data_IF_816584153946
#
_entry.id   IF_816584153946
#
_cell.length_a   1.000
_cell.length_b   1.000
_cell.length_c   1.000
_cell.angle_alpha   90.00
_cell.angle_beta   90.00
_cell.angle_gamma   90.00
#
_symmetry.space_group_name_H-M   'P 1'
#
loop_
_entity.id
_entity.type
_entity.pdbx_description
1 polymer ?
#
# COMPACT_ATOMS: atom_id res chain seq x y z
N UNK A 1 -45.65 40.38 -41.15
CA UNK A 1 -45.74 39.03 -39.45
C UNK A 1 -44.73 38.31 -40.34
N UNK A 2 -43.49 38.45 -39.30
CA UNK A 2 -42.53 37.39 -39.72
C UNK A 2 -42.89 35.76 -39.24
N UNK A 3 -42.45 34.45 -39.46
CA UNK A 3 -41.58 33.70 -38.15
C UNK A 3 -40.99 32.53 -39.50
N UNK A 4 -40.16 33.10 -39.58
CA UNK A 4 -38.66 31.88 -40.05
C UNK A 4 -38.36 30.72 -39.22
N UNK A 5 -38.16 29.83 -39.61
CA UNK A 5 -37.67 28.88 -38.40
C UNK A 5 -36.85 27.86 -39.18
N UNK A 6 -35.13 28.68 -38.73
CA UNK A 6 -34.04 28.10 -39.62
C UNK A 6 -33.47 27.15 -38.43
N UNK A 7 -33.87 25.63 -38.48
CA UNK A 7 -33.35 25.14 -37.51
C UNK A 7 -31.21 24.64 -37.67
N UNK A 8 -31.24 25.79 -37.05
CA UNK A 8 -29.17 25.75 -37.03
C UNK A 8 -28.95 24.44 -35.83
N UNK A 9 -28.33 23.10 -36.75
CA UNK A 9 -28.04 21.74 -36.31
C UNK A 9 -26.42 22.12 -35.80
N UNK A 10 -26.68 22.70 -34.23
CA UNK A 10 -25.23 22.63 -33.89
C UNK A 10 -24.63 21.49 -33.72
N UNK A 11 -23.71 21.49 -34.36
CA UNK A 11 -22.62 20.02 -34.21
C UNK A 11 -21.81 20.56 -33.02
N UNK A 12 -21.94 19.97 -31.72
CA UNK A 12 -21.27 19.99 -30.41
C UNK A 12 -20.21 18.86 -30.95
N UNK A 13 -18.85 19.56 -31.57
CA UNK A 13 -17.83 18.43 -31.38
C UNK A 13 -17.42 18.68 -29.97
N UNK A 14 -18.16 18.16 -29.30
CA UNK A 14 -17.40 17.62 -28.09
C UNK A 14 -16.02 16.99 -28.12
N UNK A 15 -15.05 17.86 -27.62
CA UNK A 15 -13.73 17.53 -27.59
C UNK A 15 -14.06 16.15 -26.70
N UNK A 16 -13.15 15.41 -26.67
CA UNK A 16 -13.08 14.02 -26.18
C UNK A 16 -12.11 14.53 -25.28
N UNK A 17 -12.01 14.98 -24.09
CA UNK A 17 -11.10 14.91 -23.57
C UNK A 17 -10.56 13.82 -23.05
N UNK A 18 -9.21 13.43 -23.92
CA UNK A 18 -8.58 11.98 -23.62
C UNK A 18 -8.12 12.08 -22.44
N UNK A 19 -7.85 11.28 -21.32
CA UNK A 19 -7.33 11.05 -19.61
C UNK A 19 -5.85 11.38 -20.47
N UNK A 20 -4.82 12.42 -20.25
CA UNK A 20 -3.94 11.87 -20.66
C UNK A 20 -2.69 11.88 -19.24
N UNK A 21 -3.02 11.35 -17.91
CA UNK A 21 -2.99 10.94 -17.00
C UNK A 21 -1.44 10.06 -17.06
N UNK A 22 -1.28 8.93 -17.69
CA UNK A 22 -0.75 8.04 -17.57
C UNK A 22 0.56 8.45 -17.67
N UNK A 23 0.90 8.67 -19.37
CA UNK A 23 1.53 9.39 -20.28
C UNK A 23 2.90 9.55 -19.50
N UNK A 24 1.91 11.30 -18.88
CA UNK A 24 2.75 12.21 -18.31
C UNK A 24 3.30 11.62 -17.08
N UNK A 25 2.59 11.36 -16.14
CA UNK A 25 2.85 10.43 -14.66
C UNK A 25 4.51 9.60 -14.55
N UNK A 26 4.28 8.51 -15.97
CA UNK A 26 5.03 7.44 -16.56
C UNK A 26 6.51 8.34 -17.19
N UNK A 27 6.22 9.37 -18.21
CA UNK A 27 7.56 9.71 -18.24
C UNK A 27 8.30 10.66 -17.15
N UNK A 28 7.81 11.43 -16.19
CA UNK A 28 8.22 11.84 -15.57
C UNK A 28 8.99 11.10 -14.54
N UNK A 29 8.30 9.83 -13.86
CA UNK A 29 8.86 9.01 -13.19
C UNK A 29 10.22 8.28 -13.88
N UNK A 30 9.89 7.94 -14.94
CA UNK A 30 10.83 7.44 -15.69
C UNK A 30 12.20 8.69 -16.00
N UNK A 31 12.35 9.87 -15.59
CA UNK A 31 13.15 10.96 -15.93
C UNK A 31 13.47 11.62 -14.38
N UNK A 32 12.95 11.10 -13.41
CA UNK A 32 13.18 11.25 -12.04
C UNK A 32 14.16 9.93 -11.17
N UNK A 33 13.28 9.18 -11.28
CA UNK A 33 13.79 7.48 -11.04
C UNK A 33 14.57 7.05 -11.76
N UNK A 34 15.74 5.86 -11.07
CA UNK A 34 16.82 5.35 -11.23
C UNK A 34 15.67 3.95 -12.19
N UNK A 35 15.08 3.00 -11.22
CA UNK A 35 14.22 2.38 -11.84
C UNK A 35 12.64 2.22 -12.01
N UNK A 36 11.97 2.07 -12.69
CA UNK A 36 10.41 2.13 -13.09
C UNK A 36 10.00 1.12 -13.34
N UNK A 37 8.87 0.40 -12.86
CA UNK A 37 7.73 -0.48 -13.09
C UNK A 37 6.26 -0.62 -12.72
N UNK A 38 5.72 -1.03 -13.65
CA UNK A 38 4.04 -0.99 -13.39
C UNK A 38 3.58 -2.07 -13.58
N UNK A 39 2.58 -1.91 -12.65
CA UNK A 39 1.71 -3.40 -13.13
C UNK A 39 0.18 -2.77 -13.55
N UNK A 40 -0.19 -3.06 -14.41
CA UNK A 40 -0.91 -1.78 -15.40
C UNK A 40 -0.79 -0.73 -15.49
N UNK A 41 -1.39 0.22 -14.54
CA UNK A 41 -1.31 1.81 -15.17
C UNK A 41 -0.47 1.93 -13.68
N UNK A 42 -0.74 1.33 -12.54
CA UNK A 42 0.11 1.47 -11.24
C UNK A 42 1.68 1.30 -11.30
N UNK A 43 2.05 2.39 -10.55
CA UNK A 43 3.49 2.61 -11.27
C UNK A 43 4.30 2.95 -9.43
N UNK A 44 5.45 1.99 -9.64
CA UNK A 44 6.38 1.71 -8.75
C UNK A 44 7.71 2.05 -9.22
N UNK A 45 8.53 3.22 -8.55
CA UNK A 45 9.33 4.09 -8.54
C UNK A 45 10.63 4.01 -7.69
N UNK A 46 11.77 3.92 -7.95
CA UNK A 46 12.74 3.94 -6.66
C UNK A 46 14.25 4.67 -7.32
N UNK A 47 14.53 5.45 -6.61
CA UNK A 47 16.06 5.98 -6.44
C UNK A 47 17.10 4.84 -6.61
N UNK A 48 18.53 5.02 -7.01
CA UNK A 48 19.19 3.76 -6.74
C UNK A 48 20.31 3.59 -5.44
N UNK A 49 19.69 4.59 -4.39
CA UNK A 49 20.49 4.55 -3.29
C UNK A 49 20.44 3.46 -2.16
N UNK A 50 21.34 2.96 -1.77
CA UNK A 50 21.17 1.95 -0.75
C UNK A 50 20.38 1.90 0.52
N UNK A 51 19.77 1.08 1.03
CA UNK A 51 19.20 1.46 2.28
C UNK A 51 20.68 1.55 3.14
N UNK A 52 19.84 2.17 4.55
CA UNK A 52 20.78 2.40 5.75
C UNK A 52 20.77 1.21 6.50
N UNK A 53 19.46 1.16 6.70
CA UNK A 53 18.86 0.00 7.71
C UNK A 53 18.93 -1.53 7.17
N UNK A 54 19.44 -2.15 7.22
CA UNK A 54 19.33 -3.77 6.89
C UNK A 54 20.32 -4.99 7.45
N UNK A 55 19.93 -5.99 7.22
CA UNK A 55 20.66 -7.24 7.33
C UNK A 55 21.71 -7.36 6.44
N UNK A 56 21.72 -6.95 5.43
CA UNK A 56 22.24 -7.52 3.64
C UNK A 56 23.07 -6.11 3.52
N UNK A 57 24.54 -6.12 4.01
CA UNK A 57 25.63 -4.57 3.80
C UNK A 57 25.91 -4.51 2.60
N UNK A 58 25.48 -5.13 1.21
CA UNK A 58 25.62 -5.41 -0.04
C UNK A 58 24.41 -5.00 -0.56
N UNK A 59 23.17 -4.58 0.28
CA UNK A 59 22.13 -4.41 -0.50
C UNK A 59 22.14 -3.19 -1.56
N UNK A 60 21.49 -2.90 -2.11
CA UNK A 60 21.40 -2.51 -2.99
C UNK A 60 20.22 -1.15 -3.38
N UNK A 61 20.16 -0.16 -3.91
CA UNK A 61 18.44 0.66 -3.82
C UNK A 61 17.82 -0.50 -5.19
N UNK A 62 18.29 -1.20 -6.19
CA UNK A 62 17.58 -1.76 -7.03
C UNK A 62 17.29 -3.13 -6.56
N UNK A 63 17.66 -4.00 -5.22
CA UNK A 63 17.23 -5.04 -4.76
C UNK A 63 15.85 -4.54 -3.73
N UNK A 64 16.16 -3.39 -3.15
CA UNK A 64 14.53 -3.24 -2.66
C UNK A 64 13.76 -2.79 -3.65
N UNK A 65 14.07 -2.02 -4.56
CA UNK A 65 12.67 -1.60 -5.97
C UNK A 65 12.45 -3.22 -6.47
N UNK A 66 13.61 -4.05 -7.04
CA UNK A 66 13.00 -4.97 -7.45
C UNK A 66 12.17 -6.10 -6.01
N UNK A 67 12.26 -6.03 -4.85
CA UNK A 67 11.73 -7.01 -3.55
C UNK A 67 10.29 -5.80 -3.66
N UNK A 68 10.13 -4.72 -3.55
CA UNK A 68 8.45 -4.34 -3.94
C UNK A 68 7.83 -4.69 -4.77
N UNK A 69 8.29 -4.48 -6.05
CA UNK A 69 7.82 -5.36 -6.89
C UNK A 69 7.22 -6.67 -6.77
N UNK A 70 7.77 -7.69 -6.37
CA UNK A 70 7.41 -9.00 -6.19
C UNK A 70 6.22 -9.21 -5.33
N UNK A 71 6.89 -8.13 -3.86
CA UNK A 71 5.81 -8.16 -3.24
C UNK A 71 4.39 -7.45 -3.78
N UNK A 72 4.46 -6.52 -4.68
CA UNK A 72 3.04 -5.88 -4.68
C UNK A 72 2.40 -6.88 -6.10
N UNK A 73 3.32 -7.74 -6.94
CA UNK A 73 3.14 -9.09 -7.71
C UNK A 73 2.23 -10.21 -7.00
N UNK A 74 2.60 -10.51 -5.82
CA UNK A 74 1.86 -11.78 -5.05
C UNK A 74 1.12 -11.24 -4.28
N UNK A 75 1.02 -9.70 -3.54
CA UNK A 75 -0.43 -9.20 -3.01
C UNK A 75 -1.43 -9.20 -4.42
N UNK A 76 -1.19 -9.03 -5.52
CA UNK A 76 -2.30 -8.99 -6.43
C UNK A 76 -2.27 -10.34 -7.43
N UNK A 77 -1.55 -11.27 -7.01
CA UNK A 77 -2.30 -12.67 -7.35
C UNK A 77 -1.84 -13.64 -6.15
N UNK A 78 -3.40 -13.77 -5.60
CA UNK A 78 -3.23 -14.66 -4.55
C UNK A 78 -3.35 -16.35 -4.78
N UNK A 79 -3.85 -16.55 -5.92
CA UNK A 79 -3.97 -17.91 -6.15
C UNK A 79 -2.21 -18.37 -7.39
N UNK A 80 -1.72 -17.16 -7.65
CA UNK A 80 0.07 -18.03 -8.32
C UNK A 80 -0.56 -18.38 -9.86
N UNK A 81 -1.64 -17.52 -10.42
CA UNK A 81 -1.86 -18.04 -11.92
C UNK A 81 -1.44 -17.31 -13.09
N UNK A 82 -0.70 -15.97 -12.47
CA UNK A 82 0.05 -15.19 -13.50
C UNK A 82 -0.66 -14.16 -13.89
N UNK A 83 -1.96 -13.70 -13.15
CA UNK A 83 -3.15 -13.41 -13.39
C UNK A 83 -3.92 -12.46 -12.45
N UNK A 84 -3.72 -11.02 -11.87
CA UNK A 84 -4.09 -10.26 -11.39
C UNK A 84 -5.94 -10.77 -10.46
N UNK A 85 -5.97 -11.13 -9.50
CA UNK A 85 -6.81 -11.87 -9.04
C UNK A 85 -8.34 -10.62 -9.05
N UNK A 86 -8.00 -9.22 -8.64
CA UNK A 86 -8.75 -8.71 -8.19
C UNK A 86 -8.95 -7.41 -9.33
N UNK A 87 -8.89 -7.35 -10.68
CA UNK A 87 -9.05 -5.84 -11.38
C UNK A 87 -9.09 -4.63 -10.63
N UNK A 88 -9.97 -4.71 -10.18
CA UNK A 88 -11.10 -3.05 -9.47
C UNK A 88 -9.75 -2.79 -8.44
N UNK A 89 -9.03 -3.54 -8.03
CA UNK A 89 -8.06 -2.78 -6.86
C UNK A 89 -7.08 -2.54 -7.44
N UNK A 90 -6.19 -3.31 -8.51
CA UNK A 90 -5.30 -2.59 -9.51
C UNK A 90 -5.90 -1.59 -10.38
N UNK A 91 -7.03 -1.24 -10.75
CA UNK A 91 -7.61 0.35 -11.14
C UNK A 91 -6.92 1.18 -10.36
N UNK A 92 -7.87 0.58 -8.97
CA UNK A 92 -7.53 1.78 -7.77
C UNK A 92 -6.35 2.32 -7.42
N UNK A 93 -5.35 1.11 -7.04
CA UNK A 93 -3.91 1.57 -7.31
C UNK A 93 -3.29 2.74 -8.18
N UNK A 94 -3.87 2.06 -9.68
CA UNK A 94 -2.99 3.04 -10.70
C UNK A 94 -3.82 4.40 -10.51
N UNK A 95 -5.25 4.52 -10.31
CA UNK A 95 -6.19 5.59 -10.13
C UNK A 95 -5.67 6.64 -9.46
N UNK A 96 -4.93 6.10 -8.18
CA UNK A 96 -4.85 6.95 -7.05
C UNK A 96 -3.84 7.33 -6.34
N UNK A 97 -2.79 5.95 -6.67
CA UNK A 97 -1.15 5.98 -5.80
C UNK A 97 -0.53 5.51 -6.87
N UNK A 98 0.46 5.52 -6.08
CA UNK A 98 1.98 5.73 -6.82
C UNK A 98 2.87 5.01 -5.42
N UNK A 99 3.72 4.43 -5.93
CA UNK A 99 4.24 3.40 -4.68
C UNK A 99 6.10 4.26 -4.58
N UNK A 100 6.69 4.79 -3.88
CA UNK A 100 8.17 5.72 -4.08
C UNK A 100 8.91 4.97 -3.28
N UNK A 101 10.54 4.88 -4.08
CA UNK A 101 11.35 4.11 -2.62
C UNK A 101 12.85 4.88 -2.85
N UNK A 102 12.90 5.54 -2.38
CA UNK A 102 14.15 6.41 -1.88
C UNK A 102 14.66 6.73 -0.84
N UNK A 103 15.73 7.73 0.02
CA UNK A 103 15.87 8.26 1.16
C UNK A 103 14.30 9.63 1.33
N UNK A 104 14.72 9.96 2.73
CA UNK A 104 13.49 10.60 2.76
C UNK A 104 13.51 12.22 2.15
N UNK A 105 14.53 12.31 1.75
CA UNK A 105 14.86 13.83 1.62
C UNK A 105 14.84 13.76 0.08
N UNK A 106 14.08 12.59 -0.80
CA UNK A 106 14.10 12.51 -1.86
C UNK A 106 12.56 12.62 -2.11
N UNK A 107 11.73 11.33 -0.98
CA UNK A 107 10.54 11.16 -1.17
C UNK A 107 9.51 12.28 -0.52
N UNK A 108 10.11 13.10 0.68
CA UNK A 108 9.32 13.68 0.69
C UNK A 108 9.10 14.81 0.23
N UNK A 109 9.84 15.19 -0.67
CA UNK A 109 9.62 16.53 -2.09
C UNK A 109 8.62 15.59 -3.28
N UNK A 110 9.48 14.46 -3.41
CA UNK A 110 8.13 13.65 -4.53
C UNK A 110 6.98 13.37 -3.91
N UNK A 111 6.85 13.05 -3.15
CA UNK A 111 5.07 12.78 -2.52
C UNK A 111 4.65 13.99 -2.58
N UNK A 112 4.80 15.75 -2.45
CA UNK A 112 4.22 16.83 -2.43
C UNK A 112 3.95 16.91 -4.17
N UNK A 113 5.36 16.75 -5.17
CA UNK A 113 5.36 17.15 -6.04
C UNK A 113 4.46 15.90 -7.16
N UNK A 114 4.00 14.94 -6.86
CA UNK A 114 3.38 14.07 -7.55
C UNK A 114 2.22 14.17 -7.44
N UNK A 115 1.60 14.26 -5.60
CA UNK A 115 0.20 14.67 -5.64
C UNK A 115 -0.13 16.68 -5.94
N UNK A 116 0.53 17.23 -6.27
CA UNK A 116 0.31 18.76 -6.52
C UNK A 116 -0.04 18.25 -8.12
N UNK A 117 1.00 17.27 -8.70
CA UNK A 117 0.68 17.61 -10.33
C UNK A 117 -0.27 16.68 -11.08
N UNK A 118 -0.20 15.35 -10.19
CA UNK A 118 -0.87 14.24 -11.06
C UNK A 118 -1.75 13.86 -10.50
N UNK A 119 -2.14 14.07 -8.60
CA UNK A 119 -3.20 14.14 -8.09
C UNK A 119 -3.22 12.71 -7.43
N UNK A 120 -1.88 11.60 -7.90
CA UNK A 120 -1.75 10.80 -7.31
C UNK A 120 -1.08 10.43 -5.67
N UNK A 121 -1.78 9.94 -4.66
CA UNK A 121 -1.22 10.02 -3.61
C UNK A 121 -0.10 9.07 -3.16
N UNK A 122 1.08 9.47 -2.85
CA UNK A 122 2.60 8.66 -2.72
C UNK A 122 2.45 7.66 -1.33
N UNK A 123 2.44 6.92 -1.50
CA UNK A 123 3.08 5.63 -0.83
C UNK A 123 4.26 5.31 -0.69
N UNK A 124 5.43 5.35 0.59
CA UNK A 124 6.64 5.41 0.69
C UNK A 124 7.89 4.31 1.03
N UNK A 125 8.57 3.91 0.68
CA UNK A 125 9.46 3.27 1.61
C UNK A 125 10.87 4.13 1.84
N UNK A 126 10.53 4.90 3.22
CA UNK A 126 11.88 5.65 3.25
C UNK A 126 13.04 4.77 4.04
N UNK A 127 13.77 4.79 2.54
CA UNK A 127 14.80 3.67 2.75
C UNK A 127 15.71 3.56 3.87
N UNK A 128 15.87 4.83 4.06
CA UNK A 128 17.48 5.61 4.78
C UNK A 128 17.16 5.70 6.63
N UNK A 129 15.28 5.16 6.81
CA UNK A 129 14.82 5.34 8.47
C UNK A 129 14.15 3.91 8.49
N UNK A 130 14.01 3.34 7.24
CA UNK A 130 13.15 2.21 7.78
C UNK A 130 13.74 1.02 7.31
N UNK A 131 13.40 -0.43 7.93
CA UNK A 131 14.61 -1.48 7.78
C UNK A 131 13.92 -2.05 6.46
N UNK A 132 15.33 -2.34 5.80
CA UNK A 132 15.01 -3.20 4.71
C UNK A 132 16.15 -4.55 5.03
N UNK A 133 15.15 -5.60 5.38
CA UNK A 133 15.21 -6.96 5.81
C UNK A 133 15.10 -7.84 5.15
N UNK A 134 16.15 -8.65 3.99
CA UNK A 134 15.55 -9.27 2.83
C UNK A 134 15.51 -10.78 3.57
N UNK A 135 16.07 -10.78 4.36
CA UNK A 135 16.05 -12.17 4.90
C UNK A 135 14.59 -12.97 5.48
N UNK A 136 13.62 -11.49 5.87
CA UNK A 136 12.37 -11.89 6.27
C UNK A 136 11.35 -12.46 5.54
N UNK A 137 11.04 -13.29 6.04
CA UNK A 137 9.56 -14.39 5.45
C UNK A 137 8.89 -15.17 6.18
N UNK A 138 7.88 -15.94 5.69
CA UNK A 138 6.89 -16.31 6.44
C UNK A 138 7.64 -17.40 7.50
N UNK A 139 8.58 -17.94 7.01
CA UNK A 139 9.28 -19.14 7.72
C UNK A 139 10.16 -18.77 8.89
N UNK A 140 10.14 -17.24 8.98
CA UNK A 140 11.04 -16.74 9.66
C UNK A 140 10.81 -15.76 10.65
N UNK A 141 9.36 -15.80 10.75
CA UNK A 141 8.71 -14.18 11.48
C UNK A 141 8.94 -14.51 12.75
N UNK A 142 9.60 -15.38 13.50
CA UNK A 142 9.80 -15.18 15.15
C UNK A 142 8.73 -14.57 15.82
N UNK A 143 7.17 -15.01 15.84
CA UNK A 143 6.08 -14.52 16.28
C UNK A 143 6.38 -14.82 18.00
N UNK A 144 6.87 -14.04 18.71
CA UNK A 144 7.38 -13.81 19.97
C UNK A 144 6.12 -13.77 20.64
N UNK A 145 5.15 -13.08 19.91
CA UNK A 145 3.95 -12.74 21.06
C UNK A 145 2.86 -13.83 21.08
N UNK A 146 2.28 -13.91 22.34
CA UNK A 146 1.08 -14.51 22.30
C UNK A 146 0.02 -14.26 22.33
N UNK A 147 0.01 -12.70 22.16
CA UNK A 147 -1.23 -11.61 21.98
C UNK A 147 -1.12 -10.72 21.11
N UNK A 148 -1.39 -10.20 19.88
CA UNK A 148 -1.35 -8.80 19.70
C UNK A 148 -1.84 -8.02 21.02
N UNK A 149 -1.26 -6.69 21.40
CA UNK A 149 -2.01 -5.55 22.68
C UNK A 149 -1.24 -4.58 21.92
N UNK A 150 -1.00 -3.90 21.19
CA UNK A 150 -0.28 -2.71 20.99
C UNK A 150 0.07 -1.99 19.00
N UNK A 151 0.14 -1.55 19.19
CA UNK A 151 0.06 -0.51 17.49
C UNK A 151 2.21 -0.81 17.59
N UNK A 152 2.74 -0.83 18.38
CA UNK A 152 4.08 -0.90 18.72
C UNK A 152 4.79 -1.96 18.11
N UNK A 153 4.23 -3.31 17.62
CA UNK A 153 4.45 -4.41 17.89
C UNK A 153 4.94 -4.41 16.29
N UNK A 154 6.28 -4.82 16.09
CA UNK A 154 6.77 -5.79 15.01
C UNK A 154 7.88 -6.55 15.06
N UNK A 155 7.73 -7.63 14.01
CA UNK A 155 9.40 -8.82 14.07
C UNK A 155 10.46 -7.94 14.70
N UNK A 156 11.41 -8.64 15.35
CA UNK A 156 13.01 -7.70 15.22
C UNK A 156 13.76 -7.57 14.09
N UNK A 157 13.72 -8.93 13.31
CA UNK A 157 13.93 -8.67 11.80
C UNK A 157 13.04 -8.05 10.45
N UNK A 158 12.01 -7.64 10.86
CA UNK A 158 11.29 -7.53 10.20
C UNK A 158 11.30 -6.68 8.85
N UNK A 159 10.75 -6.74 7.48
CA UNK A 159 10.90 -6.09 6.55
C UNK A 159 9.78 -4.75 6.23
N UNK A 160 10.11 -3.37 6.60
CA UNK A 160 9.35 -2.57 6.49
C UNK A 160 8.78 -2.45 4.77
N UNK A 161 9.31 -3.33 3.47
CA UNK A 161 8.50 -3.41 2.70
C UNK A 161 7.26 -4.47 2.55
N UNK A 162 7.50 -4.98 3.90
CA UNK A 162 5.61 -6.01 3.55
C UNK A 162 4.59 -4.70 4.04
N UNK A 163 4.87 -4.41 5.13
CA UNK A 163 4.54 -3.24 5.44
C UNK A 163 3.67 -2.40 4.83
N UNK A 164 4.47 -1.64 3.86
CA UNK A 164 4.63 -0.13 2.59
C UNK A 164 3.49 -0.82 1.65
N UNK A 165 3.96 -2.22 1.41
CA UNK A 165 3.59 -2.90 -0.06
C UNK A 165 1.72 -3.14 0.36
N UNK A 166 1.82 -3.70 1.65
CA UNK A 166 0.77 -4.15 2.21
C UNK A 166 -0.18 -2.76 2.47
N UNK A 167 0.08 -1.67 2.79
CA UNK A 167 -0.31 -0.44 3.31
C UNK A 167 -1.14 0.62 1.79
N UNK A 168 -0.22 -0.03 0.90
CA UNK A 168 -0.77 0.59 -0.40
C UNK A 168 -1.77 0.09 -0.50
N UNK A 169 -2.17 -1.42 -1.12
CA UNK A 169 -2.89 -1.91 -0.93
C UNK A 169 -4.34 -1.77 -0.36
N UNK A 170 -4.21 -1.82 1.06
CA UNK A 170 -5.31 -1.53 1.99
C UNK A 170 -5.79 -0.09 1.80
N UNK A 171 -5.07 1.08 1.75
CA UNK A 171 -5.21 2.11 0.82
C UNK A 171 -6.18 2.72 -0.05
N UNK A 172 -5.83 1.62 -1.08
CA UNK A 172 -6.36 1.58 -2.39
C UNK A 172 -7.67 0.79 -2.32
N UNK A 173 -8.02 -0.16 -1.19
CA UNK A 173 -8.59 -1.07 -1.36
C UNK A 173 -9.98 -0.08 -0.15
N UNK A 174 -9.57 0.51 0.53
CA UNK A 174 -10.44 1.97 1.35
C UNK A 174 -10.79 3.12 0.84
N UNK A 175 -10.01 3.22 -0.77
CA UNK A 175 -11.14 4.31 -1.76
C UNK A 175 -12.24 3.55 -2.48
N UNK A 176 -12.32 2.85 -2.96
CA UNK A 176 -13.72 1.76 -3.27
C UNK A 176 -14.78 1.27 -3.20
N UNK A 177 -14.28 0.90 -1.28
CA UNK A 177 -15.16 -0.22 -0.70
C UNK A 177 -15.44 0.91 0.77
N UNK A 178 -16.68 1.27 0.51
CA UNK A 178 -17.52 2.42 1.50
C UNK A 178 -17.07 1.20 2.53
N UNK A 179 -17.45 -0.41 2.95
CA UNK A 179 -17.99 -1.08 4.05
C UNK A 179 -15.71 -1.66 4.13
N UNK A 180 -14.47 -1.08 3.69
CA UNK A 180 -13.40 -1.28 3.89
C UNK A 180 -13.19 0.22 3.84
N UNK A 181 -13.22 0.61 5.41
CA UNK A 181 -13.16 1.96 5.80
C UNK A 181 -12.32 2.52 6.72
N UNK A 182 -11.36 3.52 7.01
CA UNK A 182 -10.44 3.46 8.38
C UNK A 182 -11.00 4.44 9.08
N UNK A 183 -12.24 5.03 9.28
CA UNK A 183 -12.62 6.35 9.59
C UNK A 183 -13.26 5.63 11.04
N UNK A 184 -13.24 6.88 11.93
CA UNK A 184 -14.06 6.61 12.68
C UNK A 184 -15.56 5.84 12.79
N UNK A 185 -16.25 5.21 13.84
CA UNK A 185 -17.18 4.53 13.54
C UNK A 185 -17.78 3.58 12.31
N UNK A 186 -16.36 3.24 11.03
CA UNK A 186 -16.50 2.76 10.12
C UNK A 186 -16.34 1.01 11.03
N UNK A 187 -16.67 -0.08 9.93
CA UNK A 187 -16.56 -1.72 10.81
C UNK A 187 -15.40 -1.73 11.02
N UNK A 188 -14.19 -1.38 10.72
CA UNK A 188 -12.75 -1.71 11.07
C UNK A 188 -12.72 -0.47 12.18
N UNK A 189 -12.99 0.55 12.39
CA UNK A 189 -12.76 1.56 13.18
C UNK A 189 -13.63 0.82 14.50
N UNK A 190 -14.73 0.43 14.41
CA UNK A 190 -15.54 -0.07 15.98
C UNK A 190 -14.93 -1.35 16.10
N UNK A 191 -14.11 -2.20 15.44
CA UNK A 191 -13.31 -3.39 16.13
C UNK A 191 -12.21 -2.62 16.52
N UNK A 192 -11.33 -1.83 15.94
CA UNK A 192 -10.23 -1.66 17.06
C UNK A 192 -10.32 -0.50 17.89
N UNK A 193 -11.57 0.58 17.84
CA UNK A 193 -12.16 0.57 19.41
C UNK A 193 -12.54 0.03 20.32
N UNK A 194 -13.71 -1.00 20.25
CA UNK A 194 -13.66 -2.19 21.08
C UNK A 194 -12.96 -2.63 21.55
N UNK A 195 -11.37 -3.14 20.57
CA UNK A 195 -10.58 -3.47 21.10
C UNK A 195 -9.48 -2.69 22.27
N UNK A 196 -9.20 -1.62 21.99
CA UNK A 196 -8.92 -0.62 23.01
C UNK A 196 -10.05 -0.19 24.51
N UNK A 197 -11.62 -0.36 23.96
CA UNK A 197 -12.21 -0.23 25.44
C UNK A 197 -12.11 -1.56 26.08
N UNK A 198 -11.94 -2.75 25.44
CA UNK A 198 -12.13 -3.91 25.89
C UNK A 198 -10.22 -3.92 27.34
N UNK A 199 -9.37 -2.53 26.63
CA UNK A 199 -8.16 -2.77 27.40
C UNK A 199 -7.05 -3.77 26.80
N UNK A 200 -7.41 -4.72 25.62
CA UNK A 200 -6.72 -5.41 25.04
C UNK A 200 -5.77 -5.20 24.18
N UNK A 201 -5.88 -3.59 23.47
CA UNK A 201 -4.86 -2.96 22.38
C UNK A 201 -4.70 -1.73 22.82
N UNK A 202 -3.42 -1.08 22.58
CA UNK A 202 -3.23 0.34 22.69
C UNK A 202 -2.42 0.94 21.51
N UNK A 203 -3.21 2.26 21.72
CA UNK A 203 -1.94 3.09 20.80
C UNK A 203 -1.52 4.29 21.39
N UNK A 204 -2.05 4.12 22.54
CA UNK A 204 -1.50 5.86 23.06
C UNK A 204 0.33 5.59 23.24
N UNK A 205 0.71 4.65 23.32
CA UNK A 205 2.30 4.53 23.69
C UNK A 205 2.55 5.53 21.95
N UNK A 206 2.37 4.89 20.66
CA UNK A 206 2.81 5.41 19.29
C UNK A 206 2.40 6.48 19.60
N UNK A 207 1.17 7.09 19.78
CA UNK A 207 0.42 8.50 20.06
C UNK A 207 1.92 9.78 20.78
N UNK A 208 2.20 9.19 21.64
CA UNK A 208 3.07 10.20 22.70
C UNK A 208 4.44 10.14 21.78
N UNK A 209 4.81 9.22 21.24
CA UNK A 209 6.41 9.03 20.31
C UNK A 209 5.85 9.89 19.05
N UNK A 210 4.96 10.00 18.44
CA UNK A 210 4.68 10.70 17.19
C UNK A 210 4.10 12.05 17.60
N UNK A 211 4.29 12.73 19.19
CA UNK A 211 3.53 13.58 19.40
C UNK A 211 1.98 14.28 19.20
N UNK A 212 1.51 13.43 19.34
CA UNK A 212 0.29 13.49 18.64
C UNK A 212 -0.41 13.51 17.16
N UNK A 213 0.87 12.53 16.38
CA UNK A 213 0.27 12.49 14.80
C UNK A 213 -0.18 11.45 14.28
N UNK A 214 -0.19 9.99 15.03
CA UNK A 214 -0.70 9.11 15.17
C UNK A 214 -2.09 8.95 15.50
N UNK A 215 -2.85 9.42 14.13
CA UNK A 215 -4.52 9.74 14.27
C UNK A 215 -5.05 8.06 14.22
N UNK A 216 -6.50 8.44 14.42
CA UNK A 216 -7.17 7.17 13.98
C UNK A 216 -7.55 6.45 13.23
N UNK A 217 -7.32 6.96 11.95
CA UNK A 217 -6.89 6.51 10.61
C UNK A 217 -6.05 5.48 10.23
N UNK A 218 -4.98 6.14 10.66
CA UNK A 218 -3.01 5.49 10.66
C UNK A 218 -3.34 4.56 11.43
N UNK A 219 -3.89 4.47 12.71
CA UNK A 219 -4.13 3.19 13.59
C UNK A 219 -5.00 1.78 12.84
N UNK A 220 -6.41 2.49 12.73
CA UNK A 220 -6.78 1.45 12.33
C UNK A 220 -6.20 0.71 10.86
N UNK A 221 -5.23 1.15 9.91
CA UNK A 221 -4.65 0.56 8.71
C UNK A 221 -3.45 -0.09 9.48
N UNK A 222 -2.68 0.33 10.39
CA UNK A 222 -1.95 -0.21 11.26
C UNK A 222 -2.01 -1.37 11.83
N UNK A 223 -3.29 -1.18 12.34
CA UNK A 223 -3.72 -2.55 13.38
C UNK A 223 -4.06 -3.20 12.69
N UNK A 224 -4.39 -3.46 11.49
CA UNK A 224 -4.91 -4.78 10.44
C UNK A 224 -4.06 -5.28 9.87
N UNK A 225 -2.65 -4.45 9.11
CA UNK A 225 -1.31 -4.52 9.22
C UNK A 225 -0.85 -5.55 9.93
N UNK A 226 -1.06 -5.16 11.37
CA UNK A 226 -0.57 -6.36 12.33
C UNK A 226 -1.22 -7.81 12.31
N UNK A 227 -2.32 -7.62 12.09
CA UNK A 227 -3.27 -8.38 12.04
C UNK A 227 -3.06 -9.47 10.88
N UNK A 228 -2.67 -8.95 9.76
CA UNK A 228 -2.56 -9.31 8.40
C UNK A 228 -1.22 -9.95 8.24
N UNK A 229 0.22 -9.59 9.09
CA UNK A 229 1.52 -10.11 9.00
C UNK A 229 1.14 -11.45 10.06
N UNK A 230 0.45 -11.41 11.83
CA UNK A 230 0.43 -12.45 12.42
C UNK A 230 -0.28 -13.43 11.63
N UNK A 231 -1.68 -13.35 10.83
CA UNK A 231 -1.96 -14.38 9.77
C UNK A 231 -1.38 -15.01 9.00
N UNK A 232 -0.26 -13.80 8.22
CA UNK A 232 0.73 -14.49 7.28
C UNK A 232 1.67 -15.36 7.59
N UNK A 233 2.23 -15.00 8.93
CA UNK A 233 3.20 -16.00 9.64
C UNK A 233 2.35 -17.18 10.73
N UNK A 234 1.07 -17.76 10.20
CA UNK A 234 0.51 -18.71 10.63
C UNK A 234 0.22 -18.45 12.15
N UNK A 235 -0.12 -17.33 12.12
CA UNK A 235 0.19 -17.25 14.20
C UNK A 235 -1.43 -16.68 14.67
N UNK A 236 -2.68 -17.25 13.47
CA UNK A 236 -3.58 -16.14 13.75
C UNK A 236 -4.66 -16.73 14.85
N UNK A 237 -4.24 -17.77 15.96
CA UNK A 237 -4.72 -18.54 16.99
C UNK A 237 -4.40 -17.48 17.83
N UNK A 238 -3.35 -16.52 17.74
CA UNK A 238 -3.21 -15.34 18.96
C UNK A 238 -4.01 -14.42 19.44
N UNK A 239 -4.77 -14.27 18.27
CA UNK A 239 -5.87 -12.62 17.61
C UNK A 239 -7.08 -12.64 18.80
N UNK A 240 -7.33 -11.81 18.96
CA UNK A 240 -8.42 -11.98 19.49
C UNK A 240 -10.01 -11.86 18.91
N UNK A 241 -11.16 -11.45 19.78
CA UNK A 241 -12.45 -11.85 18.75
C UNK A 241 -12.53 -10.87 17.91
N UNK A 242 -12.47 -9.55 18.59
CA UNK A 242 -12.19 -8.20 17.45
C UNK A 242 -11.03 -8.46 16.28
N UNK A 243 -9.77 -8.82 16.50
CA UNK A 243 -8.73 -8.79 15.24
C UNK A 243 -9.32 -9.82 14.56
N UNK A 244 -9.95 -11.10 14.79
CA UNK A 244 -9.91 -12.24 13.90
C UNK A 244 -11.30 -11.14 13.31
N UNK A 245 -12.36 -10.89 13.14
CA UNK A 245 -13.14 -10.08 12.71
C UNK A 245 -12.86 -9.40 11.86
N UNK A 246 -11.52 -8.87 11.97
CA UNK A 246 -11.18 -7.73 10.92
C UNK A 246 -10.42 -8.52 10.28
N UNK A 247 -9.62 -9.85 10.62
CA UNK A 247 -9.33 -10.60 9.36
C UNK A 247 -10.47 -11.34 8.61
N UNK A 248 -11.61 -11.61 9.24
CA UNK A 248 -12.23 -12.10 8.15
C UNK A 248 -13.10 -11.01 7.24
N UNK A 249 -12.92 -10.06 7.57
CA UNK A 249 -13.72 -8.90 6.71
C UNK A 249 -12.66 -8.59 5.77
N UNK A 250 -11.38 -8.73 6.19
CA UNK A 250 -10.31 -8.46 4.89
C UNK A 250 -10.44 -9.41 3.82
N UNK A 251 -10.58 -10.78 4.15
CA UNK A 251 -11.16 -11.91 3.21
C UNK A 251 -12.04 -11.87 2.38
N UNK A 252 -13.09 -11.15 3.39
CA UNK A 252 -14.03 -10.89 2.73
C UNK A 252 -14.55 -9.86 1.62
N UNK A 253 -13.79 -8.75 1.81
CA UNK A 253 -13.70 -7.39 1.10
C UNK A 253 -12.41 -8.15 -0.37
N UNK A 254 -11.69 -8.78 0.03
CA UNK A 254 -10.86 -9.39 -0.88
C UNK A 254 -9.37 -9.01 -0.81
N UNK A 255 -9.15 -7.96 0.21
CA UNK A 255 -7.85 -7.78 0.99
C UNK A 255 -6.77 -9.28 0.61
N UNK A 256 -5.74 -9.28 -0.31
CA UNK A 256 -4.64 -10.50 -0.17
C UNK A 256 -4.68 -10.71 1.77
N UNK A 257 -4.45 -11.93 2.19
CA UNK A 257 -3.92 -12.54 3.41
C UNK A 257 -2.95 -13.52 3.70
N UNK A 258 -1.83 -13.47 2.07
CA UNK A 258 -0.82 -14.26 2.04
C UNK A 258 0.11 -13.66 1.09
N UNK A 259 1.28 -14.10 1.85
CA UNK A 259 2.38 -13.33 0.80
C UNK A 259 3.44 -14.40 0.63
N UNK A 260 3.84 -14.27 -0.86
CA UNK A 260 4.96 -15.14 -1.19
C UNK A 260 6.50 -14.03 -1.83
N UNK A 261 7.35 -14.44 -1.25
CA UNK A 261 8.25 -13.57 -1.29
C UNK A 261 9.12 -14.25 -2.96
N UNK A 262 8.77 -15.81 -2.97
CA UNK A 262 9.50 -16.01 -4.04
C UNK A 262 8.21 -16.09 -5.26
N UNK A 263 7.79 -15.50 -5.89
CA UNK A 263 6.75 -15.31 -6.33
C UNK A 263 7.45 -15.09 -7.96
N UNK A 264 7.62 -15.78 -9.08
CA UNK A 264 8.04 -16.41 -9.57
C UNK A 264 7.31 -16.11 -11.43
N UNK A 265 6.15 -15.25 -11.37
CA UNK A 265 5.40 -14.80 -12.80
C UNK A 265 6.30 -13.39 -12.79
N UNK A 266 5.63 -12.89 -13.83
CA UNK A 266 6.08 -11.65 -14.02
C UNK A 266 4.69 -10.70 -14.82
N UNK A 267 3.95 -10.09 -13.12
CA UNK A 267 2.70 -9.14 -13.58
C UNK A 267 3.49 -7.98 -14.18
N UNK A 268 4.59 -7.26 -13.45
CA UNK A 268 4.72 -6.27 -13.81
C UNK A 268 5.69 -6.23 -14.83
N UNK A 269 5.65 -5.08 -15.56
CA UNK A 269 6.56 -4.43 -16.64
C UNK A 269 7.89 -3.83 -16.35
N UNK A 270 8.66 -4.04 -16.12
CA UNK A 270 9.75 -3.28 -16.43
C UNK A 270 10.06 -1.86 -16.97
N UNK A 271 9.85 -0.47 -16.70
CA UNK A 271 9.68 0.33 -17.65
C UNK A 271 10.74 1.23 -17.92
N UNK A 272 11.94 1.31 -16.82
CA UNK A 272 13.46 1.74 -16.74
C UNK A 272 14.30 1.16 -15.79
#
# INVERSE_FOLDING_TARGET
MHRTFLLLALTFFACSTKDKTPDALEAYLTQTFAHVARIEDFFIAAGDRKPKETDSPSATGKEVFDTAVRLFESLLDQDEDGVVDRPPLVAALAKYLVFVIDHTDVTDKEEEKIQSQYGNYVMTMKSDIWPYMPSFNTGNCDLTLTKLNTSMWRPETYNALWEECFHTVTEAQNRIDPSFSFEPGSVLGVYMQADISAGTYNISEQNNMEGGNYDFVTAVNEYMHQIWLINACGGSEILNVHQRAVLTLMGTVGVPLTINIDYALDLAEMVK
#
